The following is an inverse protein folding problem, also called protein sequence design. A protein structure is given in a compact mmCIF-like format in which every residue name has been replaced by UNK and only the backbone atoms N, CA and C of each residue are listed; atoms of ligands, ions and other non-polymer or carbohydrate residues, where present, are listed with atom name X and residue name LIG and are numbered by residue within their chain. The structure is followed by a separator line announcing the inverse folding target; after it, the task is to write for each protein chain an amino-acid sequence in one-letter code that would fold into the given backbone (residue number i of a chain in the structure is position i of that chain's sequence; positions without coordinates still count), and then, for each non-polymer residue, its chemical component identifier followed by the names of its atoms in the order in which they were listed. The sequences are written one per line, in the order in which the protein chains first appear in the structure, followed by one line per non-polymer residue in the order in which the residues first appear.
data_IF_712244395672
#
_entry.id   IF_712244395672
#
_cell.length_a   1.000
_cell.length_b   1.000
_cell.length_c   1.000
_cell.angle_alpha   90.00
_cell.angle_beta   90.00
_cell.angle_gamma   90.00
#
_symmetry.space_group_name_H-M   'P 1'
#
loop_
_entity.id
_entity.type
_entity.pdbx_description
1 polymer ?
#
# COMPACT_ATOMS: atom_id res chain seq x y z
N UNK A 1 6.83 49.29 -25.55
CA UNK A 1 7.08 48.19 -23.71
C UNK A 1 6.78 46.76 -24.31
N UNK A 2 5.96 46.19 -25.44
CA UNK A 2 6.31 44.65 -25.40
C UNK A 2 7.33 44.22 -26.59
N UNK A 3 8.18 44.76 -27.37
CA UNK A 3 9.01 44.41 -28.39
C UNK A 3 10.48 44.39 -27.87
N UNK A 4 10.40 44.69 -26.79
CA UNK A 4 12.09 44.72 -25.91
C UNK A 4 12.04 43.29 -25.25
N UNK A 5 11.11 42.63 -24.78
CA UNK A 5 10.73 41.00 -24.14
C UNK A 5 11.41 40.15 -25.05
N UNK A 6 10.53 40.17 -26.12
CA UNK A 6 11.11 39.10 -27.26
C UNK A 6 12.21 39.00 -27.73
N UNK A 7 13.13 40.35 -28.02
CA UNK A 7 14.41 40.19 -28.36
C UNK A 7 15.29 39.33 -27.17
N UNK A 8 14.65 39.49 -25.73
CA UNK A 8 15.76 38.96 -24.38
C UNK A 8 15.28 37.57 -24.43
N UNK A 9 14.38 37.12 -24.73
CA UNK A 9 14.10 35.49 -24.85
C UNK A 9 14.89 34.92 -25.91
N UNK A 10 15.01 35.76 -27.17
CA UNK A 10 15.98 34.90 -28.61
C UNK A 10 17.30 34.89 -27.76
N UNK A 11 17.95 36.12 -27.68
CA UNK A 11 19.41 35.53 -27.06
C UNK A 11 19.61 35.03 -25.77
N UNK A 12 18.59 34.75 -25.04
CA UNK A 12 18.87 33.94 -23.74
C UNK A 12 18.17 32.67 -24.35
N UNK A 13 17.85 32.05 -25.57
CA UNK A 13 17.95 30.91 -26.24
C UNK A 13 18.96 30.52 -26.88
N UNK A 14 19.73 31.28 -27.46
CA UNK A 14 21.23 30.88 -27.71
C UNK A 14 22.00 30.90 -27.60
N UNK A 15 22.24 32.18 -26.12
CA UNK A 15 22.87 31.48 -25.34
C UNK A 15 23.28 30.26 -24.63
N UNK A 16 22.15 30.13 -23.99
CA UNK A 16 21.89 27.98 -23.60
C UNK A 16 22.32 27.20 -24.62
N UNK A 17 22.16 27.40 -26.24
CA UNK A 17 22.87 26.41 -27.49
C UNK A 17 23.79 26.50 -26.92
N UNK A 18 24.61 27.80 -27.16
CA UNK A 18 25.96 27.79 -26.93
C UNK A 18 26.91 27.04 -25.98
N UNK A 19 26.29 26.95 -24.72
CA UNK A 19 26.48 26.72 -23.16
C UNK A 19 26.38 25.35 -23.61
N UNK A 20 25.40 24.51 -23.85
CA UNK A 20 25.29 23.22 -24.13
C UNK A 20 26.10 22.46 -25.13
N UNK A 21 27.35 23.12 -26.20
CA UNK A 21 27.53 22.33 -27.23
C UNK A 21 28.41 21.92 -26.60
N UNK A 22 29.36 22.36 -25.13
CA UNK A 22 29.91 21.81 -24.61
C UNK A 22 30.20 20.69 -24.02
N UNK A 23 29.11 20.66 -23.34
CA UNK A 23 28.44 19.06 -22.98
C UNK A 23 28.18 17.99 -23.61
N UNK A 24 27.73 18.32 -24.70
CA UNK A 24 27.36 17.23 -25.85
C UNK A 24 28.49 16.65 -26.16
N UNK A 25 29.63 17.02 -26.45
CA UNK A 25 30.85 16.43 -26.84
C UNK A 25 31.45 15.48 -25.44
N UNK A 26 31.17 15.61 -24.00
CA UNK A 26 31.42 14.88 -22.90
C UNK A 26 30.52 13.76 -22.78
N UNK A 27 29.02 14.04 -23.18
CA UNK A 27 28.17 12.90 -22.99
C UNK A 27 28.21 12.04 -24.13
N UNK A 28 28.39 12.23 -25.25
CA UNK A 28 29.09 11.71 -26.20
C UNK A 28 29.98 10.50 -26.23
N UNK A 29 31.20 11.21 -25.59
CA UNK A 29 32.44 10.50 -25.70
C UNK A 29 32.23 9.18 -24.13
N UNK A 30 31.29 9.64 -23.40
CA UNK A 30 31.05 8.32 -21.78
C UNK A 30 29.86 7.54 -22.58
N UNK A 31 29.23 7.81 -23.23
CA UNK A 31 28.22 6.90 -23.90
C UNK A 31 29.17 5.74 -24.94
N UNK A 32 29.94 6.30 -25.38
CA UNK A 32 30.83 5.37 -26.24
C UNK A 32 31.62 4.65 -24.96
N UNK A 33 32.55 5.03 -24.26
CA UNK A 33 33.08 3.96 -23.73
C UNK A 33 32.38 3.39 -22.67
N UNK A 34 30.77 3.20 -22.29
CA UNK A 34 30.10 2.30 -22.23
C UNK A 34 29.62 1.45 -22.91
N UNK A 35 29.27 1.61 -23.88
CA UNK A 35 28.82 0.98 -25.03
C UNK A 35 30.39 0.19 -25.51
N UNK A 36 31.02 0.34 -25.30
CA UNK A 36 32.49 -0.64 -25.87
C UNK A 36 32.94 -1.21 -24.78
N UNK A 37 32.84 -1.22 -23.39
CA UNK A 37 32.73 -2.41 -21.83
C UNK A 37 31.42 -3.55 -21.70
N UNK A 38 30.45 -2.55 -22.80
CA UNK A 38 29.30 -3.44 -22.58
C UNK A 38 29.29 -4.77 -23.37
N UNK A 39 29.97 -4.59 -24.46
CA UNK A 39 30.37 -5.60 -25.53
C UNK A 39 31.59 -6.40 -25.62
N UNK A 40 32.65 -6.44 -23.84
CA UNK A 40 33.56 -7.25 -23.73
C UNK A 40 32.88 -7.81 -23.03
N UNK A 41 32.01 -7.97 -21.79
CA UNK A 41 31.71 -8.64 -21.16
C UNK A 41 30.41 -9.55 -21.32
N UNK A 42 29.70 -9.67 -22.28
CA UNK A 42 28.39 -10.34 -22.84
C UNK A 42 29.30 -12.25 -23.25
N UNK A 43 29.86 -12.70 -22.47
CA UNK A 43 30.17 -13.71 -22.61
C UNK A 43 30.04 -15.12 -21.18
N UNK A 44 28.95 -14.93 -20.42
CA UNK A 44 29.22 -16.28 -19.43
C UNK A 44 27.58 -15.41 -18.67
N UNK A 45 26.19 -15.90 -19.78
CA UNK A 45 25.44 -16.16 -18.65
C UNK A 45 25.36 -17.97 -18.45
N UNK A 46 25.61 -18.26 -17.49
CA UNK A 46 25.73 -19.32 -16.59
C UNK A 46 23.82 -19.16 -16.37
N UNK A 47 23.44 -20.09 -16.94
CA UNK A 47 21.92 -20.52 -16.71
C UNK A 47 21.81 -21.20 -15.68
N UNK A 48 21.32 -20.46 -14.74
CA UNK A 48 21.06 -20.97 -13.13
C UNK A 48 19.40 -21.00 -13.55
N UNK A 49 19.07 -22.15 -13.49
CA UNK A 49 17.81 -22.54 -13.02
C UNK A 49 17.43 -21.88 -12.02
N UNK A 50 15.88 -21.11 -12.09
CA UNK A 50 15.54 -21.47 -10.38
C UNK A 50 15.54 -22.44 -9.67
N UNK A 51 16.53 -22.29 -8.84
CA UNK A 51 15.77 -23.32 -7.78
C UNK A 51 14.83 -23.53 -7.37
N UNK A 52 14.33 -24.73 -7.12
CA UNK A 52 12.78 -24.50 -6.32
C UNK A 52 12.85 -23.71 -5.28
N UNK A 53 12.22 -22.75 -4.92
CA UNK A 53 11.62 -22.28 -3.73
C UNK A 53 11.00 -23.31 -3.08
N UNK A 54 11.57 -24.24 -1.59
CA UNK A 54 10.74 -25.01 -1.00
C UNK A 54 10.08 -24.10 -0.15
N UNK A 55 8.59 -24.48 -0.63
CA UNK A 55 7.55 -23.89 0.79
C UNK A 55 7.99 -24.00 1.89
N UNK A 56 8.59 -23.62 2.46
CA UNK A 56 9.43 -23.57 3.88
C UNK A 56 8.07 -22.45 4.67
N UNK A 57 7.10 -23.42 5.30
CA UNK A 57 6.00 -22.73 6.02
C UNK A 57 6.68 -22.43 7.39
N UNK A 58 6.73 -20.77 7.69
CA UNK A 58 6.82 -20.34 9.03
C UNK A 58 5.76 -21.09 10.34
N UNK A 59 6.53 -21.75 10.84
CA UNK A 59 5.55 -22.26 12.35
C UNK A 59 6.36 -21.31 13.39
N UNK A 60 5.81 -20.79 14.56
CA UNK A 60 6.48 -20.45 15.99
C UNK A 60 6.39 -22.10 16.90
N UNK A 61 7.34 -21.71 17.76
CA UNK A 61 7.71 -22.41 18.93
C UNK A 61 8.15 -22.36 20.02
N UNK A 62 7.98 -22.63 21.07
CA UNK A 62 8.20 -22.14 22.64
C UNK A 62 9.93 -21.31 22.85
N UNK A 63 10.38 -21.66 21.62
CA UNK A 63 12.01 -21.39 21.55
C UNK A 63 11.26 -19.45 20.57
N UNK A 64 10.67 -19.25 20.31
CA UNK A 64 10.74 -18.74 19.22
C UNK A 64 10.84 -16.81 20.13
N UNK A 65 11.43 -15.89 19.30
CA UNK A 65 11.86 -14.82 19.94
C UNK A 65 10.89 -13.79 19.63
N UNK A 66 9.73 -13.71 21.24
CA UNK A 66 8.74 -12.11 20.52
C UNK A 66 9.04 -10.92 20.00
N UNK A 67 8.42 -10.05 19.03
CA UNK A 67 8.74 -9.23 18.62
C UNK A 67 8.31 -8.18 19.72
N UNK A 68 8.89 -7.05 20.11
CA UNK A 68 8.81 -6.06 20.89
C UNK A 68 7.77 -5.32 20.32
N UNK A 69 7.05 -4.50 21.22
CA UNK A 69 6.24 -2.98 20.43
C UNK A 69 7.25 -2.28 21.33
N UNK A 70 7.39 -2.00 19.16
CA UNK A 70 8.11 -0.25 19.11
C UNK A 70 6.94 0.79 19.84
N UNK A 71 5.69 1.21 18.87
CA UNK A 71 4.81 2.24 19.15
C UNK A 71 3.37 1.53 19.74
N UNK A 72 2.60 1.88 20.42
CA UNK A 72 0.62 1.83 20.51
C UNK A 72 0.18 3.57 20.10
N UNK A 73 -0.48 3.30 19.28
CA UNK A 73 -1.01 4.83 19.01
C UNK A 73 -2.42 4.53 18.73
N UNK A 74 -3.52 6.00 19.05
CA UNK A 74 -4.79 5.83 18.72
C UNK A 74 -4.58 6.55 17.12
N UNK A 75 -5.39 5.74 16.18
CA UNK A 75 -5.85 6.08 14.84
C UNK A 75 -6.59 7.41 14.92
N UNK A 76 -5.96 8.74 14.17
CA UNK A 76 -7.01 10.40 14.22
C UNK A 76 -7.89 10.17 13.22
N UNK A 77 -8.95 10.30 13.55
CA UNK A 77 -9.85 10.46 12.53
C UNK A 77 -9.86 11.82 12.13
N UNK A 78 -9.98 11.85 10.69
CA UNK A 78 -10.26 12.80 9.88
C UNK A 78 -10.83 13.03 8.70
N UNK A 79 -11.77 13.67 7.87
CA UNK A 79 -11.98 14.08 6.85
C UNK A 79 -11.30 13.90 5.26
N UNK A 80 -11.88 13.21 4.42
CA UNK A 80 -10.85 12.51 2.95
C UNK A 80 -12.24 12.86 1.66
N UNK A 81 -11.43 13.30 0.86
CA UNK A 81 -12.11 12.42 -0.32
C UNK A 81 -13.73 13.98 -0.35
N UNK A 82 -14.86 13.18 -1.16
CA UNK A 82 -16.18 14.18 -0.94
C UNK A 82 -16.96 13.45 0.71
N UNK A 83 -16.74 14.24 1.80
CA UNK A 83 -17.68 13.60 2.91
C UNK A 83 -17.10 12.39 3.45
N UNK A 84 -16.29 11.93 3.12
CA UNK A 84 -16.03 10.88 3.71
C UNK A 84 -15.33 10.73 4.77
N UNK A 85 -15.24 9.81 5.87
CA UNK A 85 -14.37 10.37 7.40
C UNK A 85 -13.86 8.43 7.01
N UNK A 86 -12.13 8.99 7.91
CA UNK A 86 -10.86 7.97 7.95
C UNK A 86 -10.90 7.94 9.14
N UNK A 87 -10.53 6.78 9.99
CA UNK A 87 -9.19 6.90 10.61
C UNK A 87 -7.86 6.15 10.47
N UNK A 88 -7.14 7.56 10.48
CA UNK A 88 -5.41 7.24 9.64
C UNK A 88 -4.69 7.06 10.59
N UNK A 89 -3.63 5.69 10.56
CA UNK A 89 -2.58 5.20 11.78
C UNK A 89 -1.48 5.70 10.43
N UNK A 90 -1.02 4.99 9.79
CA UNK A 90 0.37 5.10 9.07
C UNK A 90 -0.14 6.75 8.49
N UNK A 91 0.95 7.53 8.00
CA UNK A 91 0.55 8.77 7.48
C UNK A 91 0.38 10.03 8.65
N UNK A 92 0.35 9.87 9.66
CA UNK A 92 -0.09 10.88 11.00
C UNK A 92 1.57 11.33 10.99
N UNK A 93 1.60 12.05 11.84
CA UNK A 93 2.54 12.97 11.96
C UNK A 93 3.12 12.24 13.27
N UNK A 94 2.27 11.00 13.93
CA UNK A 94 2.89 9.96 14.81
C UNK A 94 3.84 8.55 13.97
N UNK A 95 3.48 8.55 12.76
CA UNK A 95 4.18 7.58 11.74
C UNK A 95 3.88 7.99 10.55
N UNK A 96 4.58 9.11 10.08
CA UNK A 96 4.54 9.83 8.63
C UNK A 96 4.31 8.72 7.51
N UNK A 97 5.61 7.73 7.81
CA UNK A 97 5.04 6.35 6.65
C UNK A 97 6.00 5.42 7.92
N UNK A 98 5.92 3.88 7.17
CA UNK A 98 6.69 2.50 8.01
C UNK A 98 7.19 1.79 6.96
N UNK A 99 7.90 1.98 5.67
CA UNK A 99 8.51 1.16 5.27
C UNK A 99 7.84 0.01 5.04
N UNK A 100 7.71 -0.61 4.02
CA UNK A 100 7.18 -0.28 2.82
C UNK A 100 5.70 0.40 2.77
N UNK A 101 5.28 0.92 4.06
CA UNK A 101 3.45 1.12 4.15
C UNK A 101 4.03 2.92 4.26
N UNK A 102 2.35 3.26 3.50
CA UNK A 102 2.33 4.91 3.11
C UNK A 102 1.74 5.52 3.89
N UNK A 103 0.48 4.71 4.29
CA UNK A 103 -0.92 5.06 4.61
C UNK A 103 -1.62 3.94 5.01
N UNK A 104 -2.01 3.90 6.15
CA UNK A 104 -3.18 3.18 6.62
C UNK A 104 -4.32 4.44 7.15
N UNK A 105 -5.46 3.96 6.35
CA UNK A 105 -6.98 4.26 6.63
C UNK A 105 -8.07 3.06 6.88
N UNK A 106 -8.37 3.20 8.41
CA UNK A 106 -9.67 2.67 8.27
C UNK A 106 -11.16 3.33 7.60
N UNK A 107 -11.70 3.20 6.48
CA UNK A 107 -12.99 4.31 6.34
C UNK A 107 -14.01 4.02 6.54
N UNK A 108 -14.66 4.79 7.08
CA UNK A 108 -16.64 4.94 7.00
C UNK A 108 -16.86 5.91 6.18
N UNK A 109 -17.74 5.16 4.94
CA UNK A 109 -18.52 6.21 3.81
C UNK A 109 -19.81 6.42 3.93
N UNK A 110 -20.05 6.78 4.64
CA UNK A 110 -21.53 6.92 4.56
C UNK A 110 -22.07 7.37 2.71
N UNK A 111 -23.62 7.03 2.77
CA UNK A 111 -24.17 7.37 2.03
C UNK A 111 -24.42 8.93 1.45
N UNK A 112 -24.07 8.86 -0.10
CA UNK A 112 -23.51 10.89 -0.44
C UNK A 112 -22.15 11.18 -0.61
N UNK A 113 -21.29 10.45 0.25
CA UNK A 113 -19.48 10.51 0.52
C UNK A 113 -19.73 9.41 -0.36
N UNK A 114 -17.55 9.69 -0.87
CA UNK A 114 -16.74 9.01 -1.81
C UNK A 114 -15.74 9.71 -1.97
N UNK A 115 -15.14 9.00 -2.73
CA UNK A 115 -13.83 9.58 -3.56
C UNK A 115 -13.80 9.76 -5.00
N UNK A 116 -14.26 10.59 -5.66
CA UNK A 116 -14.47 10.88 -6.67
C UNK A 116 -13.01 10.82 -7.71
N UNK A 117 -13.20 11.11 -8.65
CA UNK A 117 -11.62 11.07 -9.23
C UNK A 117 -10.60 11.80 -9.22
N UNK A 118 -9.89 11.49 -8.60
CA UNK A 118 -8.53 11.13 -8.16
C UNK A 118 -7.23 10.42 -9.16
N UNK A 119 -6.03 11.08 -8.93
CA UNK A 119 -4.79 10.58 -9.10
C UNK A 119 -4.03 9.81 -8.34
N UNK A 120 -3.23 8.86 -8.88
CA UNK A 120 -2.23 8.28 -8.02
C UNK A 120 -1.05 8.08 -9.11
N UNK A 121 0.45 7.67 -8.83
CA UNK A 121 1.61 7.21 -9.09
C UNK A 121 2.67 7.19 -8.33
N UNK A 122 3.29 5.88 -8.49
CA UNK A 122 4.45 4.86 -7.41
C UNK A 122 4.14 4.36 -6.37
N UNK A 123 2.59 3.67 -5.86
CA UNK A 123 2.30 3.20 -5.25
C UNK A 123 1.54 2.04 -5.55
N UNK A 124 1.30 1.01 -5.26
CA UNK A 124 0.45 0.09 -4.89
C UNK A 124 -0.94 1.03 -3.61
N UNK A 125 -2.29 0.39 -3.99
CA UNK A 125 -3.58 0.66 -2.93
C UNK A 125 -3.98 -0.45 -3.02
N UNK A 126 -3.93 -0.90 -1.72
CA UNK A 126 -5.01 -2.29 -1.06
C UNK A 126 -5.92 -1.87 -0.32
N UNK A 127 -7.36 -1.87 -1.14
CA UNK A 127 -8.66 -1.85 -0.59
C UNK A 127 -8.69 -3.34 0.22
N UNK A 128 -9.87 -3.12 1.20
CA UNK A 128 -10.12 -4.19 1.86
C UNK A 128 -11.45 -3.94 2.21
N UNK A 129 -12.44 -4.52 1.88
CA UNK A 129 -13.82 -4.21 2.50
C UNK A 129 -14.60 -4.93 3.64
N UNK A 130 -14.52 -4.64 4.62
CA UNK A 130 -15.56 -4.96 5.83
C UNK A 130 -16.30 -5.35 5.51
N UNK A 131 -17.92 -4.22 5.50
CA UNK A 131 -19.22 -4.11 5.28
C UNK A 131 -19.42 -3.14 4.23
N UNK A 132 -20.41 -3.65 3.25
CA UNK A 132 -20.95 -3.04 2.12
C UNK A 132 -20.46 -3.27 1.02
N UNK A 133 -20.37 -2.17 0.18
CA UNK A 133 -19.77 -2.24 -1.15
C UNK A 133 -19.33 -1.22 -1.80
N UNK A 134 -18.30 -1.19 -2.15
CA UNK A 134 -17.21 0.10 -3.06
C UNK A 134 -17.13 -0.38 -4.63
N UNK A 135 -18.26 0.67 -5.76
CA UNK A 135 -18.03 0.80 -7.01
C UNK A 135 -16.79 1.29 -7.65
N UNK A 136 -16.12 1.19 -8.18
CA UNK A 136 -14.72 1.65 -8.59
C UNK A 136 -14.53 1.77 -10.05
N UNK A 137 -14.10 3.37 -10.62
CA UNK A 137 -13.72 2.65 -12.23
C UNK A 137 -12.97 3.83 -12.56
N UNK A 138 -11.71 3.29 -13.62
CA UNK A 138 -10.51 4.07 -13.77
C UNK A 138 -10.51 4.43 -15.38
N UNK A 139 -9.71 5.38 -15.57
CA UNK A 139 -9.44 5.89 -16.98
C UNK A 139 -8.97 5.10 -18.09
N UNK A 140 -8.51 3.68 -17.44
CA UNK A 140 -8.07 2.55 -18.29
C UNK A 140 -9.48 1.64 -19.18
N UNK A 141 -10.43 1.93 -18.26
CA UNK A 141 -11.59 1.09 -18.46
C UNK A 141 -12.03 0.03 -17.73
N UNK A 142 -11.39 -0.13 -16.93
CA UNK A 142 -11.12 -1.00 -15.39
C UNK A 142 -12.67 -0.36 -14.65
N UNK A 143 -13.49 -1.32 -14.07
CA UNK A 143 -14.41 -0.74 -13.21
C UNK A 143 -14.62 -2.25 -12.55
N UNK A 144 -15.65 -1.77 -11.48
CA UNK A 144 -16.14 -3.35 -10.88
C UNK A 144 -16.71 -3.18 -9.51
N UNK A 145 -16.82 -3.82 -8.50
CA UNK A 145 -17.55 -3.94 -7.17
C UNK A 145 -16.58 -4.33 -6.62
N UNK A 146 -15.90 -3.94 -5.10
CA UNK A 146 -15.39 -4.47 -4.32
C UNK A 146 -16.32 -4.77 -3.24
N UNK A 147 -16.84 -5.87 -3.12
CA UNK A 147 -17.77 -6.69 -2.02
C UNK A 147 -17.50 -7.15 -0.76
N UNK A 148 -18.06 -6.99 -0.15
CA UNK A 148 -17.59 -7.69 1.52
C UNK A 148 -16.63 -8.53 1.95
N UNK A 149 -15.56 -8.75 2.14
CA UNK A 149 -14.53 -9.85 2.32
C UNK A 149 -13.72 -9.28 0.85
N UNK A 150 -13.66 -8.91 -0.06
CA UNK A 150 -13.43 -8.51 -1.02
C UNK A 150 -11.97 -7.86 -0.83
N UNK A 151 -10.74 -7.85 -1.64
CA UNK A 151 -10.04 -7.08 -1.76
C UNK A 151 -9.57 -6.50 -3.63
N UNK A 152 -9.15 -5.66 -3.38
CA UNK A 152 -8.52 -4.71 -4.54
C UNK A 152 -7.14 -4.68 -4.38
N UNK A 153 -6.00 -5.21 -5.02
CA UNK A 153 -4.64 -4.21 -5.51
C UNK A 153 -4.56 -4.38 -6.58
N UNK A 154 -4.44 -2.46 -6.61
CA UNK A 154 -4.19 -1.65 -7.19
C UNK A 154 -2.97 -0.95 -7.75
N UNK A 155 -1.79 -1.50 -8.44
CA UNK A 155 -0.71 -1.14 -8.85
C UNK A 155 -1.02 -0.03 -9.48
N UNK A 156 -0.36 1.87 -9.03
CA UNK A 156 -0.98 3.05 -9.99
C UNK A 156 0.27 3.09 -11.30
N UNK A 157 1.43 2.61 -10.37
CA UNK A 157 2.82 2.85 -11.31
C UNK A 157 3.33 3.96 -12.20
N UNK A 158 3.21 3.89 -13.18
CA UNK A 158 3.32 5.52 -13.92
C UNK A 158 1.95 6.32 -13.97
N UNK A 159 1.13 6.18 -13.23
CA UNK A 159 0.22 6.81 -13.55
C UNK A 159 -1.55 6.00 -13.25
N UNK A 160 -2.24 6.21 -12.63
CA UNK A 160 -3.81 6.21 -12.39
C UNK A 160 -4.40 6.89 -12.47
N UNK A 161 -5.75 7.32 -12.79
CA UNK A 161 -6.86 8.26 -12.73
C UNK A 161 -8.36 7.33 -12.18
N UNK A 162 -9.06 7.44 -10.84
CA UNK A 162 -10.06 6.50 -10.57
C UNK A 162 -10.91 7.46 -9.89
N UNK A 163 -12.13 6.56 -9.56
CA UNK A 163 -12.84 7.21 -8.23
C UNK A 163 -13.17 5.47 -7.81
N UNK A 164 -13.56 5.72 -6.65
CA UNK A 164 -14.04 4.91 -5.44
C UNK A 164 -15.10 5.60 -4.58
N UNK A 165 -16.34 4.88 -5.10
CA UNK A 165 -17.46 5.48 -4.51
C UNK A 165 -18.52 4.31 -3.55
N UNK A 166 -19.17 4.36 -3.03
CA UNK A 166 -19.82 3.50 -2.14
C UNK A 166 -21.08 3.06 -2.87
N UNK A 167 -21.76 1.66 -2.99
CA UNK A 167 -22.86 1.34 -3.11
C UNK A 167 -23.78 2.07 -1.75
N UNK A 168 -24.99 1.66 -2.10
CA UNK A 168 -26.13 2.44 -1.22
C UNK A 168 -26.63 1.02 -0.26
N UNK A 169 -25.71 0.81 1.04
CA UNK A 169 -26.67 -0.25 1.76
C UNK A 169 -28.08 -0.32 1.47
N UNK A 170 -28.90 -1.35 1.61
CA UNK A 170 -30.37 -1.41 2.05
C UNK A 170 -30.73 -0.84 3.72
N UNK A 171 -30.08 -0.85 4.29
CA UNK A 171 -30.28 -0.69 6.02
C UNK A 171 -29.92 1.05 5.99
N UNK A 172 -29.04 1.60 4.53
CA UNK A 172 -28.47 3.13 4.82
C UNK A 172 -27.14 2.91 5.83
N UNK A 173 -26.52 1.50 6.39
CA UNK A 173 -25.52 2.34 7.28
C UNK A 173 -24.50 2.35 6.30
N UNK A 174 -23.33 2.89 6.61
CA UNK A 174 -22.46 3.16 5.84
C UNK A 174 -21.55 1.99 5.51
N UNK A 175 -20.77 2.04 4.50
CA UNK A 175 -19.80 1.14 3.80
C UNK A 175 -18.42 1.41 4.70
N UNK A 176 -17.49 0.27 5.06
CA UNK A 176 -16.75 0.20 6.38
C UNK A 176 -15.33 -1.00 5.73
N UNK A 177 -13.95 0.00 5.80
CA UNK A 177 -12.84 -1.02 5.20
C UNK A 177 -11.75 -0.22 5.39
N UNK A 178 -10.63 -0.74 5.20
CA UNK A 178 -9.30 -0.38 4.78
C UNK A 178 -8.71 -0.20 3.44
N UNK A 179 -8.32 1.04 3.24
CA UNK A 179 -7.50 1.67 2.50
C UNK A 179 -5.62 1.60 2.96
N UNK A 180 -4.86 0.78 2.58
CA UNK A 180 -3.70 0.48 2.37
C UNK A 180 -2.88 0.99 1.21
N UNK A 181 -1.99 1.86 1.72
CA UNK A 181 -0.79 2.64 0.34
C UNK A 181 0.77 1.78 0.59
N UNK A 182 1.10 0.81 -0.36
CA UNK A 182 2.15 -0.05 0.14
C UNK A 182 3.13 0.58 -1.11
N UNK A 183 4.01 1.36 -0.61
CA UNK A 183 5.16 1.36 -1.67
C UNK A 183 6.17 1.10 -2.55
N UNK A 184 6.10 1.23 -3.85
CA UNK A 184 6.29 0.43 -5.25
C UNK A 184 7.93 0.36 -4.81
N UNK A 185 8.72 -0.46 -5.16
CA UNK A 185 10.51 -0.38 -5.55
C UNK A 185 10.44 0.39 -6.64
N UNK A 186 11.77 1.32 -6.39
CA UNK A 186 12.13 2.44 -7.39
C UNK A 186 11.97 1.70 -8.81
N UNK A 187 12.59 0.54 -9.00
CA UNK A 187 12.63 0.73 -10.96
C UNK A 187 11.21 0.20 -11.26
N UNK A 188 9.92 -0.27 -10.18
CA UNK A 188 8.63 -0.50 -10.46
C UNK A 188 7.67 0.89 -10.70
N UNK A 189 8.18 2.36 -10.06
CA UNK A 189 7.25 2.72 -9.81
C UNK A 189 6.87 3.85 -10.82
N UNK A 190 7.45 3.07 -12.30
CA UNK A 190 7.02 3.67 -13.48
C UNK A 190 6.49 2.59 -14.28
N UNK A 191 6.39 1.29 -13.99
CA UNK A 191 5.43 -0.02 -14.47
C UNK A 191 3.91 0.66 -15.03
N UNK A 192 3.27 -0.03 -15.93
CA UNK A 192 2.35 0.20 -16.10
C UNK A 192 1.13 0.06 -15.03
N UNK A 193 0.12 0.10 -14.91
CA UNK A 193 -0.72 0.33 -14.38
C UNK A 193 -1.74 -1.16 -14.23
N UNK A 194 -1.77 -1.96 -13.09
CA UNK A 194 -2.92 -3.20 -13.09
C UNK A 194 -3.39 -3.36 -12.01
N UNK A 195 -4.32 -3.82 -11.99
CA UNK A 195 -5.47 -4.90 -11.10
C UNK A 195 -5.08 -6.18 -10.62
N UNK A 196 -4.97 -6.33 -9.34
CA UNK A 196 -5.62 -7.83 -9.00
C UNK A 196 -7.01 -7.61 -8.11
N UNK A 197 -7.71 -8.80 -8.38
CA UNK A 197 -8.99 -8.35 -7.35
C UNK A 197 -8.49 -9.84 -6.84
N UNK A 198 -9.21 -10.14 -5.46
CA UNK A 198 -9.12 -11.46 -4.62
C UNK A 198 -10.00 -11.34 -4.12
N UNK A 199 -11.21 -12.00 -4.18
CA UNK A 199 -12.56 -12.19 -3.81
C UNK A 199 -12.73 -13.03 -2.86
N UNK A 200 -13.53 -12.77 -1.68
CA UNK A 200 -13.41 -13.10 -0.48
C UNK A 200 -13.41 -14.87 -0.60
N UNK A 201 -14.05 -15.51 -1.48
CA UNK A 201 -14.11 -17.11 -1.53
C UNK A 201 -13.09 -17.15 -2.11
N UNK A 202 -11.64 -16.49 -2.57
CA UNK A 202 -10.73 -17.24 -2.85
C UNK A 202 -9.69 -17.03 -1.37
N UNK A 203 -10.03 -16.44 -0.24
CA UNK A 203 -8.97 -16.08 0.87
C UNK A 203 -9.11 -17.81 1.70
N UNK A 204 -8.32 -17.97 2.26
CA UNK A 204 -8.29 -19.51 2.79
C UNK A 204 -7.65 -18.61 4.35
N UNK A 205 -8.31 -19.77 4.96
CA UNK A 205 -8.38 -19.77 6.29
C UNK A 205 -8.08 -20.32 7.15
N UNK A 206 -7.53 -20.43 8.39
CA UNK A 206 -7.19 -21.44 9.52
C UNK A 206 -7.93 -20.95 11.00
N UNK A 207 -8.25 -22.26 11.58
CA UNK A 207 -8.57 -21.93 12.98
C UNK A 207 -7.54 -22.77 13.36
N UNK A 208 -7.15 -21.63 14.85
CA UNK A 208 -5.89 -22.56 15.48
C UNK A 208 -6.65 -22.11 17.68
N UNK A 209 -6.14 -22.55 18.58
CA UNK A 209 -6.60 -22.39 19.80
C UNK A 209 -7.25 -23.20 19.92
N UNK A 210 -7.68 -24.05 19.65
CA UNK A 210 -9.04 -25.19 20.02
C UNK A 210 -10.28 -24.18 19.23
N UNK A 211 -10.14 -23.27 17.70
CA UNK A 211 -10.94 -22.48 17.24
C UNK A 211 -11.66 -21.56 17.87
N UNK A 212 -10.88 -20.98 19.02
CA UNK A 212 -10.65 -19.49 19.74
C UNK A 212 -10.23 -18.45 18.76
N UNK A 213 -9.13 -18.84 17.26
CA UNK A 213 -8.99 -17.74 16.85
C UNK A 213 -9.35 -18.69 15.46
N UNK A 214 -9.50 -17.84 14.48
CA UNK A 214 -9.80 -17.20 13.22
C UNK A 214 -9.35 -16.81 12.39
N UNK A 215 -8.29 -17.21 11.29
CA UNK A 215 -7.60 -16.17 10.64
C UNK A 215 -7.77 -16.68 9.15
N UNK A 216 -8.18 -15.26 8.29
CA UNK A 216 -8.04 -15.34 7.35
C UNK A 216 -6.68 -15.21 6.20
N UNK A 217 -6.19 -15.89 5.77
CA UNK A 217 -5.25 -15.49 4.72
C UNK A 217 -4.76 -14.71 3.85
N UNK A 218 -5.05 -13.36 4.00
CA UNK A 218 -5.27 -12.40 2.48
C UNK A 218 -4.18 -12.36 2.10
N UNK A 219 -2.73 -12.59 2.37
CA UNK A 219 -1.83 -12.48 1.72
C UNK A 219 -0.48 -13.39 2.76
N UNK A 220 0.37 -13.73 2.41
CA UNK A 220 1.41 -14.31 2.60
C UNK A 220 1.13 -16.20 3.43
N UNK A 221 0.96 -16.54 4.83
CA UNK A 221 0.77 -17.61 5.41
C UNK A 221 0.56 -17.85 6.82
N UNK A 222 -0.19 -18.47 7.29
CA UNK A 222 -0.53 -18.79 8.38
C UNK A 222 -0.72 -20.09 8.91
N UNK A 223 0.26 -21.04 10.01
CA UNK A 223 -0.32 -22.12 10.29
C UNK A 223 0.18 -23.17 9.65
N UNK A 224 0.98 -23.33 8.11
CA UNK A 224 0.42 -24.39 7.52
C UNK A 224 -0.50 -24.10 6.06
N UNK A 225 -0.80 -22.94 6.29
CA UNK A 225 -1.85 -22.15 5.25
C UNK A 225 -1.33 -20.99 4.76
N UNK A 226 -0.88 -21.62 3.23
CA UNK A 226 -0.77 -20.28 2.35
C UNK A 226 -1.83 -19.40 1.97
N UNK A 227 -1.74 -18.23 1.54
CA UNK A 227 -2.51 -17.53 0.63
C UNK A 227 -2.02 -17.66 -0.83
N UNK A 228 -2.96 -17.14 -1.72
CA UNK A 228 -2.99 -16.83 -3.15
C UNK A 228 -1.66 -16.06 -3.60
N UNK A 229 -0.51 -16.53 -4.36
CA UNK A 229 0.49 -16.24 -4.94
C UNK A 229 0.37 -14.57 -5.51
N UNK A 230 1.25 -13.59 -5.84
CA UNK A 230 1.32 -12.67 -6.61
C UNK A 230 0.25 -11.75 -6.83
N UNK A 231 -0.24 -10.95 -5.40
CA UNK A 231 -0.97 -10.05 -5.36
C UNK A 231 -0.31 -9.14 -5.46
N UNK A 232 0.65 -8.67 -4.96
CA UNK A 232 0.93 -7.41 -4.91
C UNK A 232 2.95 -7.39 -5.63
N UNK A 233 3.42 -6.72 -5.90
CA UNK A 233 4.77 -6.24 -6.57
C UNK A 233 5.20 -5.84 -5.26
N UNK A 234 5.41 -5.06 -4.45
CA UNK A 234 5.74 -5.26 -3.15
C UNK A 234 5.14 -6.23 -1.94
N UNK A 235 6.22 -7.32 -1.69
CA UNK A 235 5.81 -8.44 -0.65
C UNK A 235 5.22 -7.81 0.42
N UNK A 236 4.25 -8.27 0.67
CA UNK A 236 3.27 -8.08 1.55
C UNK A 236 2.35 -8.90 2.07
N UNK A 237 1.85 -9.18 3.85
CA UNK A 237 1.17 -10.08 4.19
C UNK A 237 -0.09 -9.27 4.74
N UNK A 238 -1.15 -9.86 4.89
CA UNK A 238 -2.14 -9.44 5.41
C UNK A 238 -2.79 -10.47 6.20
N UNK A 239 -3.15 -10.75 7.23
CA UNK A 239 -3.88 -11.59 8.07
C UNK A 239 -4.85 -10.82 8.92
N UNK A 240 -6.46 -11.33 8.47
CA UNK A 240 -7.40 -11.00 8.66
C UNK A 240 -8.04 -11.90 9.98
N UNK A 241 -7.91 -11.43 11.15
CA UNK A 241 -7.48 -12.17 12.14
C UNK A 241 -9.01 -11.62 13.62
N UNK A 242 -9.32 -12.84 13.78
CA UNK A 242 -10.45 -12.68 15.00
C UNK A 242 -10.36 -13.96 16.15
N UNK A 243 -10.37 -12.90 17.53
CA UNK A 243 -9.76 -13.72 18.39
C UNK A 243 -11.11 -13.93 19.52
N UNK A 244 -11.55 -15.18 20.09
CA UNK A 244 -12.38 -15.07 20.90
C UNK A 244 -11.85 -15.15 22.13
N UNK A 245 -12.75 -14.62 23.67
CA UNK A 245 -11.96 -14.27 24.66
C UNK A 245 -11.29 -16.03 25.26
N UNK A 246 -9.80 -15.77 25.92
CA UNK A 246 -9.39 -16.31 25.95
C UNK A 246 -8.62 -17.19 25.49
N UNK A 247 -8.46 -16.51 23.84
CA UNK A 247 -8.13 -17.11 22.46
C UNK A 247 -6.80 -16.62 22.93
N UNK A 248 -5.65 -17.49 21.86
CA UNK A 248 -4.34 -16.57 22.07
C UNK A 248 -3.46 -17.03 20.46
N UNK A 249 -2.55 -16.70 19.72
CA UNK A 249 -1.64 -16.46 19.02
C UNK A 249 -0.72 -16.20 18.70
N UNK A 250 0.50 -17.21 18.47
CA UNK A 250 1.49 -16.49 18.15
C UNK A 250 1.98 -17.00 16.44
N UNK A 251 1.91 -15.68 15.55
CA UNK A 251 1.75 -15.45 14.75
C UNK A 251 3.35 -15.11 13.96
N UNK A 252 4.37 -16.34 13.33
CA UNK A 252 5.62 -16.24 12.71
C UNK A 252 5.64 -15.15 11.67
N UNK A 253 6.39 -14.49 11.36
CA UNK A 253 6.79 -13.24 10.38
C UNK A 253 7.85 -13.35 9.54
N UNK A 254 8.22 -13.25 8.15
CA UNK A 254 9.31 -13.11 7.50
C UNK A 254 9.92 -12.52 8.66
N UNK A 255 11.68 -12.83 8.81
CA UNK A 255 12.79 -12.04 9.19
C UNK A 255 12.86 -11.15 8.53
N UNK A 256 13.47 -9.92 8.75
CA UNK A 256 13.51 -8.40 8.23
C UNK A 256 12.43 -7.79 8.12
N UNK A 257 11.30 -8.20 7.99
CA UNK A 257 9.93 -7.49 7.53
C UNK A 257 9.35 -6.86 8.45
N UNK A 258 9.14 -5.45 8.56
CA UNK A 258 8.35 -4.51 9.08
C UNK A 258 6.77 -5.19 9.43
N UNK A 259 6.41 -4.76 10.44
CA UNK A 259 5.19 -5.47 10.67
C UNK A 259 4.00 -4.24 12.06
N UNK A 260 3.01 -4.35 11.89
CA UNK A 260 2.05 -3.87 12.47
C UNK A 260 0.93 -4.47 12.34
N UNK A 261 0.03 -4.43 13.73
CA UNK A 261 -1.06 -4.66 13.69
C UNK A 261 -2.20 -3.02 14.01
N UNK A 262 -3.14 -3.05 13.57
CA UNK A 262 -4.64 -2.59 13.75
C UNK A 262 -5.83 -3.11 14.44
N UNK A 263 -6.06 -2.85 15.57
CA UNK A 263 -7.27 -3.61 16.26
C UNK A 263 -8.63 -2.58 15.56
N UNK A 264 -8.87 -3.66 14.64
CA UNK A 264 -10.67 -3.14 14.07
C UNK A 264 -12.03 -2.78 14.56
N UNK A 265 -12.08 -4.06 15.96
CA UNK A 265 -12.71 -4.02 16.82
C UNK A 265 -12.34 -4.67 18.13
N UNK A 266 -12.90 -4.61 19.00
CA UNK A 266 -12.58 -5.69 20.82
C UNK A 266 -10.91 -4.57 20.74
N UNK A 267 -11.20 -5.68 22.13
CA UNK A 267 -9.30 -5.09 22.55
C UNK A 267 -8.86 -6.43 22.81
N UNK A 268 -7.31 -6.34 22.52
CA UNK A 268 -6.33 -7.61 22.14
C UNK A 268 -5.05 -7.07 23.06
N UNK A 269 -4.45 -7.95 23.36
CA UNK A 269 -3.34 -7.97 24.40
C UNK A 269 -2.13 -8.66 23.48
N UNK A 270 -0.73 -7.68 23.24
CA UNK A 270 0.04 -7.85 22.70
C UNK A 270 1.09 -7.97 23.53
N UNK A 271 1.94 -9.04 23.17
CA UNK A 271 3.60 -9.24 23.81
C UNK A 271 3.67 -10.68 24.57
N UNK A 272 4.32 -10.76 25.44
CA UNK A 272 4.21 -11.66 26.31
C UNK A 272 5.33 -10.98 27.79
N UNK A 273 4.73 -11.88 28.78
CA UNK A 273 4.90 -11.61 29.74
C UNK A 273 4.75 -10.11 30.85
N UNK A 274 6.01 -9.64 31.07
CA UNK A 274 6.45 -7.96 31.65
C UNK A 274 5.77 -7.27 30.69
N UNK A 275 5.87 -7.53 29.49
CA UNK A 275 6.13 -6.48 28.08
C UNK A 275 4.38 -6.79 27.44
N UNK A 276 3.71 -7.41 27.98
CA UNK A 276 2.10 -7.47 27.62
C UNK A 276 1.56 -5.99 27.82
N UNK A 277 0.71 -5.53 26.50
CA UNK A 277 0.20 -4.18 26.32
C UNK A 277 -1.42 -4.66 25.94
N UNK A 278 -1.96 -4.29 26.55
CA UNK A 278 -3.51 -3.79 26.40
C UNK A 278 -4.00 -2.93 25.37
N UNK A 279 -3.98 -3.64 24.31
CA UNK A 279 -4.74 -2.48 22.82
C UNK A 279 -6.06 -2.58 22.82
N UNK A 280 -6.68 -1.25 22.76
CA UNK A 280 -7.81 -0.98 22.86
C UNK A 280 -8.27 -0.63 20.96
N UNK A 281 -9.51 -0.86 20.73
CA UNK A 281 -10.23 -0.43 19.63
C UNK A 281 -9.32 0.72 18.61
N UNK A 282 -9.35 0.74 17.15
CA UNK A 282 -8.57 1.58 16.65
C UNK A 282 -7.05 2.33 16.91
N UNK A 283 -6.25 1.84 17.59
CA UNK A 283 -4.92 1.59 17.85
C UNK A 283 -4.31 0.65 17.06
N UNK A 284 -3.15 1.47 16.38
CA UNK A 284 -1.92 1.03 15.75
C UNK A 284 -1.07 0.42 16.44
N UNK A 285 -0.36 -0.83 16.80
CA UNK A 285 0.89 -1.32 17.06
C UNK A 285 2.13 -1.71 16.47
N UNK A 286 3.11 -0.90 16.58
CA UNK A 286 4.47 -1.27 15.70
C UNK A 286 5.24 -1.86 16.11
N UNK A 287 5.83 -3.09 15.76
CA UNK A 287 6.47 -3.80 16.20
C UNK A 287 8.05 -3.65 15.67
N UNK A 288 9.34 -3.81 16.65
CA UNK A 288 10.45 -3.56 16.31
C UNK A 288 11.07 -4.96 15.07
N UNK A 289 11.59 -4.75 14.52
CA UNK A 289 12.32 -5.38 13.48
C UNK A 289 13.27 -7.16 14.00
N UNK A 290 13.06 -6.64 15.49
CA UNK A 290 14.30 -8.08 16.16
C UNK A 290 13.02 -8.81 16.55
N UNK A 291 13.15 -10.57 16.51
CA UNK A 291 12.25 -10.71 16.92
C UNK A 291 11.39 -12.08 15.63
N UNK A 292 10.53 -13.04 16.34
CA UNK A 292 10.55 -13.94 14.86
C UNK A 292 8.75 -13.82 15.08
N UNK A 293 8.31 -13.79 15.75
CA UNK A 293 6.48 -14.45 16.07
C UNK A 293 5.92 -12.53 16.90
N UNK A 294 4.75 -12.34 16.50
CA UNK A 294 3.80 -11.49 17.20
C UNK A 294 3.20 -12.72 18.22
N UNK A 295 2.73 -12.14 19.57
CA UNK A 295 1.98 -12.85 19.89
C UNK A 295 0.59 -11.86 20.33
N UNK A 296 -0.30 -12.62 20.43
CA UNK A 296 -1.82 -11.82 20.59
C UNK A 296 -2.75 -12.73 21.48
N UNK A 297 -3.13 -12.23 22.38
CA UNK A 297 -4.33 -12.99 23.43
C UNK A 297 -5.65 -11.76 23.21
N UNK A 298 -7.14 -12.75 23.97
CA UNK A 298 -7.50 -11.59 24.29
C UNK A 298 -8.78 -12.35 25.63
N UNK A 299 -8.64 -11.33 26.63
CA UNK A 299 -8.67 -12.08 28.06
C UNK A 299 -9.99 -12.83 27.84
N UNK A 300 -9.70 -13.69 28.75
CA UNK A 300 -10.82 -14.57 29.07
C UNK A 300 -12.09 -14.00 29.36
N UNK A 301 -12.34 -13.19 30.50
CA UNK A 301 -13.44 -12.31 30.67
C UNK A 301 -13.77 -11.35 29.73
N UNK A 302 -13.26 -10.95 28.80
CA UNK A 302 -13.83 -9.82 27.44
C UNK A 302 -15.46 -10.41 27.42
N UNK A 303 -15.83 -9.53 27.21
CA UNK A 303 -17.61 -9.50 26.53
C UNK A 303 -17.46 -10.02 25.40
N UNK A 304 -16.37 -9.34 24.50
CA UNK A 304 -16.69 -9.47 22.91
C UNK A 304 -15.13 -10.16 22.65
N UNK A 305 -15.31 -10.55 21.33
CA UNK A 305 -14.25 -10.56 20.47
C UNK A 305 -13.40 -9.58 19.91
N UNK A 306 -12.35 -9.90 19.99
CA UNK A 306 -11.15 -9.13 19.12
C UNK A 306 -11.27 -9.47 17.82
N UNK A 307 -11.10 -8.26 16.79
CA UNK A 307 -10.71 -8.24 15.52
C UNK A 307 -9.68 -7.55 15.21
N UNK A 308 -8.33 -7.69 14.57
CA UNK A 308 -7.33 -7.25 14.23
C UNK A 308 -7.05 -7.64 12.63
N UNK A 309 -5.66 -6.94 11.76
CA UNK A 309 -5.71 -7.24 10.73
C UNK A 309 -4.04 -6.96 11.33
N UNK A 310 -2.95 -8.06 10.99
CA UNK A 310 -1.93 -8.12 11.49
C UNK A 310 -0.93 -8.04 9.62
N UNK A 311 -0.13 -7.09 9.19
CA UNK A 311 0.35 -6.49 8.47
C UNK A 311 1.84 -6.47 8.62
N UNK A 312 2.34 -6.87 7.95
CA UNK A 312 3.75 -7.35 7.15
C UNK A 312 4.62 -7.40 6.15
N UNK A 313 5.32 -6.18 5.51
CA UNK A 313 6.25 -5.89 4.38
C UNK A 313 7.52 -6.04 4.27
N UNK A 314 8.34 -6.19 3.03
CA UNK A 314 9.30 -5.78 3.08
C UNK A 314 9.80 -4.70 3.05
N UNK A 315 10.77 -4.16 3.61
CA UNK A 315 10.76 -2.18 3.95
C UNK A 315 11.86 -2.61 2.56
N UNK A 316 11.70 -1.10 2.53
CA UNK A 316 12.68 -0.72 0.65
C UNK A 316 13.70 0.47 1.41
N UNK A 317 14.74 -0.01 1.22
CA UNK A 317 15.62 0.81 1.37
C UNK A 317 15.90 1.87 0.02
N UNK A 318 15.28 2.75 0.43
CA UNK A 318 14.90 3.96 -0.71
C UNK A 318 14.23 5.35 0.02
N UNK A 319 14.74 6.02 -0.58
CA UNK A 319 14.12 7.68 -0.32
C UNK A 319 12.17 7.62 -0.75
N UNK A 320 10.88 8.14 -0.04
CA UNK A 320 10.06 7.83 -0.10
C UNK A 320 10.09 10.16 -0.14
N UNK A 321 9.96 10.27 -1.40
CA UNK A 321 8.96 11.59 -1.33
C UNK A 321 7.69 11.72 -1.69
N UNK A 322 6.69 11.84 -0.77
CA UNK A 322 5.28 11.90 -0.87
C UNK A 322 4.67 13.72 -0.73
N UNK A 323 3.81 13.95 -1.95
CA UNK A 323 3.17 15.08 -2.44
C UNK A 323 1.78 14.74 -2.42
N UNK A 324 0.62 14.66 -1.60
CA UNK A 324 -0.59 14.36 -1.88
C UNK A 324 -0.48 12.66 -2.72
N UNK A 325 -1.01 12.91 -3.62
CA UNK A 325 -1.27 11.17 -4.48
C UNK A 325 0.03 10.90 -5.47
N UNK A 326 1.29 11.54 -4.82
CA UNK A 326 2.08 11.33 -5.84
C UNK A 326 3.12 10.13 -4.84
N UNK A 327 3.93 9.59 -4.88
CA UNK A 327 5.27 9.13 -3.89
C UNK A 327 5.77 8.31 -4.85
N UNK A 328 6.46 9.18 -5.07
CA UNK A 328 8.17 8.77 -5.93
C UNK A 328 9.61 8.77 -4.64
N UNK A 329 10.81 8.64 -5.53
CA UNK A 329 12.23 8.45 -5.13
C UNK A 329 13.05 9.76 -4.72
N UNK A 330 12.43 10.70 -5.57
CA UNK A 330 13.35 12.55 -5.41
C UNK A 330 12.04 13.33 -5.74
N UNK A 331 12.45 14.70 -4.91
CA UNK A 331 11.67 16.03 -5.35
C UNK A 331 11.65 16.66 -6.69
N UNK A 332 12.14 15.99 -7.41
CA UNK A 332 12.34 15.68 -9.12
C UNK A 332 11.49 14.90 -10.08
N UNK A 333 11.40 13.73 -9.30
CA UNK A 333 10.15 13.08 -10.10
C UNK A 333 8.81 13.16 -9.56
N UNK A 334 8.32 13.70 -8.05
CA UNK A 334 7.18 14.21 -7.67
C UNK A 334 7.08 15.47 -8.67
N UNK A 335 7.85 16.15 -8.48
CA UNK A 335 7.02 18.11 -9.88
C UNK A 335 6.94 17.06 -11.24
N UNK A 336 7.88 16.40 -11.55
CA UNK A 336 7.84 15.80 -12.62
C UNK A 336 6.08 14.96 -12.89
N UNK A 337 6.06 14.45 -12.08
CA UNK A 337 4.45 13.38 -11.95
C UNK A 337 3.06 14.81 -11.43
N UNK A 338 3.08 15.98 -10.94
CA UNK A 338 2.55 17.18 -10.96
C UNK A 338 2.27 17.90 -12.60
N UNK A 339 3.44 18.12 -12.86
CA UNK A 339 3.29 18.32 -14.17
C UNK A 339 3.04 17.65 -15.19
N UNK A 340 3.16 16.21 -15.07
CA UNK A 340 2.41 15.00 -16.08
C UNK A 340 0.93 15.27 -16.12
N UNK A 341 0.40 14.67 -14.58
CA UNK A 341 -0.85 15.06 -14.50
C UNK A 341 -1.78 16.07 -15.28
N UNK A 342 -0.66 17.76 -14.61
CA UNK A 342 -1.72 18.83 -14.99
C UNK A 342 -1.34 18.93 -16.69
N UNK A 343 -0.54 18.17 -17.93
CA UNK A 343 -0.21 18.48 -19.36
C UNK A 343 -0.75 16.87 -19.97
N UNK A 344 -1.95 16.16 -19.13
CA UNK A 344 -1.80 14.49 -19.55
C UNK A 344 -1.06 14.07 -20.32
N UNK A 345 0.22 13.88 -19.70
CA UNK A 345 1.68 13.26 -20.64
C UNK A 345 2.34 11.80 -19.65
N UNK A 346 2.95 11.32 -20.02
CA UNK A 346 3.76 10.32 -19.58
C UNK A 346 2.92 9.38 -18.48
N UNK A 347 1.92 8.61 -18.71
CA UNK A 347 1.03 8.12 -17.78
C UNK A 347 -0.27 8.75 -17.53
N UNK A 348 -0.55 10.11 -17.70
CA UNK A 348 -1.96 10.36 -17.38
C UNK A 348 -2.77 10.92 -18.68
N UNK A 349 -2.43 10.71 -20.14
CA UNK A 349 -2.60 10.67 -21.76
C UNK A 349 -4.00 10.73 -21.06
N UNK A 350 -4.75 9.33 -20.76
CA UNK A 350 -6.07 9.52 -20.74
C UNK A 350 -7.13 10.06 -19.55
N UNK A 351 -6.08 10.98 -18.58
CA UNK A 351 -6.46 11.91 -18.35
C UNK A 351 -7.58 13.44 -18.41
N UNK A 352 -7.23 13.79 -19.71
CA UNK A 352 -7.61 14.36 -20.75
C UNK A 352 -9.10 13.96 -21.19
N UNK A 353 -10.16 14.96 -20.69
CA UNK A 353 -11.70 14.94 -20.55
C UNK A 353 -12.10 13.35 -19.72
N UNK A 354 -11.24 13.02 -19.19
CA UNK A 354 -11.72 12.09 -18.51
C UNK A 354 -12.83 12.08 -17.41
N UNK A 355 -13.45 11.35 -17.54
CA UNK A 355 -15.06 11.51 -15.89
C UNK A 355 -15.35 10.19 -15.74
N UNK A 356 -15.30 9.82 -14.63
CA UNK A 356 -16.02 8.62 -14.19
C UNK A 356 -17.68 8.91 -14.41
N UNK A 357 -18.14 7.83 -14.32
CA UNK A 357 -19.92 7.77 -14.39
C UNK A 357 -19.98 7.29 -13.19
N UNK A 358 -19.16 6.71 -12.02
CA UNK A 358 -19.75 6.47 -10.59
C UNK A 358 -19.16 7.86 -9.86
N UNK A 359 -18.47 8.81 -10.53
CA UNK A 359 -18.04 10.18 -9.66
C UNK A 359 -18.92 11.37 -10.26
N UNK A 360 -19.60 11.25 -10.94
CA UNK A 360 -20.46 12.44 -11.21
C UNK A 360 -21.74 12.72 -10.14
N UNK A 361 -22.32 11.71 -9.74
CA UNK A 361 -23.12 11.80 -8.42
C UNK A 361 -22.60 12.78 -7.44
N UNK A 362 -21.24 13.29 -7.48
CA UNK A 362 -20.89 14.09 -6.01
C UNK A 362 -21.03 15.50 -6.68
N UNK A 363 -20.90 15.96 -7.88
CA UNK A 363 -20.98 17.38 -8.49
C UNK A 363 -21.82 17.88 -9.05
N UNK A 364 -23.40 17.30 -9.35
CA UNK A 364 -24.85 17.82 -9.19
C UNK A 364 -25.02 18.12 -7.54
#
# INVERSE_FOLDING_TARGET
MKSFSIFLSIIVGIASIVLFKQDLRNVALVTAEKFFNLTSSASRRENRTPEPQTDHHLYASDMSIPRAIRKVFLAVEQAEGAGARVRRSIGTPQLRNFSPFLMLDHFRISPGAGFPDHPHRGQETITYLLHGGVDHEDFTGNKGTIETGDLQFMTAGRGIMHAEMPKQNPDGSANVGLQLWVDLPKHLKFCEPRYRDLRAKEIPSVDVDDGKVHIKVISGQSHGVDSVRDLAYTPVWILDINIKPGGKVAQPLPKGWNAFAYTLDGQSIFGTGDQQRVVDQFHNVVFELDGEVINVEVDASAEKDARLVLIAGTPLDQEVVQYGPFVLSSKAEVYQALMDYQTHSNGFERAEGWQSEIGKSMIE
#
